data_IF_092274332399
#
_entry.id   IF_092274332399
#
_cell.length_a   1.000
_cell.length_b   1.000
_cell.length_c   1.000
_cell.angle_alpha   90.00
_cell.angle_beta   90.00
_cell.angle_gamma   90.00
#
_symmetry.space_group_name_H-M   'P 1'
#
loop_
_entity.id
_entity.type
_entity.pdbx_description
1 polymer ?
#
# COMPACT_ATOMS: atom_id res chain seq x y z
N UNK A 1 44.41 -29.93 4.74
CA UNK A 1 43.46 -29.23 3.32
C UNK A 1 41.77 -29.79 3.17
N UNK A 2 41.94 -30.91 3.24
CA UNK A 2 39.98 -30.74 3.04
C UNK A 2 39.18 -30.48 4.17
N UNK A 3 39.59 -30.52 5.28
CA UNK A 3 39.08 -30.58 6.60
C UNK A 3 39.24 -28.69 7.11
N UNK A 4 39.96 -27.85 6.25
CA UNK A 4 39.63 -26.42 5.84
C UNK A 4 39.08 -25.96 5.06
N UNK A 5 38.52 -26.37 3.59
CA UNK A 5 38.59 -26.13 2.51
C UNK A 5 36.67 -26.49 2.11
N UNK A 6 36.53 -27.55 2.99
CA UNK A 6 34.76 -27.94 2.97
C UNK A 6 34.34 -27.37 3.66
N UNK A 7 34.47 -27.29 5.09
CA UNK A 7 33.57 -25.55 5.62
C UNK A 7 33.27 -25.04 5.10
N UNK A 8 34.49 -24.13 4.56
CA UNK A 8 34.61 -22.62 4.01
C UNK A 8 34.01 -22.03 2.35
N UNK A 9 33.71 -23.32 2.11
CA UNK A 9 33.28 -24.10 0.46
C UNK A 9 32.00 -23.74 0.56
N UNK A 10 31.44 -24.62 1.70
CA UNK A 10 29.89 -25.01 2.03
C UNK A 10 29.18 -23.24 2.74
N UNK A 11 30.27 -23.08 3.14
CA UNK A 11 29.47 -21.13 4.31
C UNK A 11 29.53 -20.64 3.21
N UNK A 12 30.87 -20.31 2.13
CA UNK A 12 30.28 -19.36 0.95
C UNK A 12 29.37 -19.53 0.51
N UNK A 13 29.10 -20.86 0.07
CA UNK A 13 27.92 -21.13 -0.86
C UNK A 13 26.57 -21.17 -0.49
N UNK A 14 26.60 -20.98 1.13
CA UNK A 14 25.42 -20.68 1.69
C UNK A 14 24.89 -19.65 1.82
N UNK A 15 26.30 -18.37 2.15
CA UNK A 15 25.79 -17.13 2.04
C UNK A 15 25.42 -16.60 0.99
N UNK A 16 25.93 -17.00 -0.51
CA UNK A 16 25.67 -16.54 -1.65
C UNK A 16 23.98 -16.79 -2.21
N UNK A 17 23.87 -17.84 -1.67
CA UNK A 17 22.32 -18.60 -2.23
C UNK A 17 21.51 -17.35 -1.08
N UNK A 18 21.59 -17.15 0.15
CA UNK A 18 21.24 -16.35 1.61
C UNK A 18 20.85 -14.85 0.73
N UNK A 19 22.08 -14.27 0.36
CA UNK A 19 22.10 -12.65 0.11
C UNK A 19 21.76 -12.51 -1.09
N UNK A 20 22.11 -13.12 -2.03
CA UNK A 20 21.76 -12.86 -3.68
C UNK A 20 21.10 -13.49 -4.38
N UNK A 21 20.23 -15.08 -3.60
CA UNK A 21 19.37 -15.76 -4.44
C UNK A 21 17.97 -15.43 -4.44
N UNK A 22 18.13 -14.21 -3.79
CA UNK A 22 15.70 -13.53 -3.55
C UNK A 22 16.17 -12.55 -4.66
N UNK A 23 14.87 -12.45 -5.34
CA UNK A 23 15.05 -11.59 -6.48
C UNK A 23 14.15 -9.86 -5.36
N UNK A 24 14.28 -10.24 -4.10
CA UNK A 24 13.46 -9.57 -2.98
C UNK A 24 14.11 -9.55 -1.55
N UNK A 25 15.12 -8.75 -1.04
CA UNK A 25 15.71 -9.02 0.07
C UNK A 25 14.91 -9.10 1.28
N UNK A 26 14.63 -9.86 1.96
CA UNK A 26 14.05 -10.41 3.06
C UNK A 26 14.89 -10.17 4.53
N UNK A 27 14.24 -9.59 5.46
CA UNK A 27 14.99 -9.41 6.56
C UNK A 27 15.05 -10.71 6.89
N UNK A 28 16.17 -10.69 8.01
CA UNK A 28 16.41 -11.93 8.48
C UNK A 28 16.04 -12.81 9.79
N UNK A 29 15.03 -12.37 10.34
CA UNK A 29 13.84 -12.47 11.27
C UNK A 29 13.08 -13.57 10.26
N UNK A 30 12.77 -13.19 9.33
CA UNK A 30 12.30 -13.77 8.39
C UNK A 30 12.38 -15.30 7.73
N UNK A 31 13.80 -15.23 7.63
CA UNK A 31 14.44 -16.61 7.18
C UNK A 31 14.53 -17.48 8.68
N UNK A 32 14.56 -16.53 9.94
CA UNK A 32 14.84 -17.80 10.95
C UNK A 32 13.48 -18.62 11.43
N UNK A 33 12.58 -17.97 10.75
CA UNK A 33 11.36 -18.58 10.98
C UNK A 33 11.33 -19.41 10.03
N UNK A 34 10.73 -19.02 8.35
CA UNK A 34 10.69 -19.60 7.53
C UNK A 34 10.93 -21.29 7.12
N UNK A 35 12.52 -21.17 7.38
CA UNK A 35 12.84 -22.91 7.08
C UNK A 35 12.22 -23.62 8.30
N UNK A 36 12.57 -22.88 9.53
CA UNK A 36 11.82 -23.95 10.80
C UNK A 36 10.29 -24.46 10.66
N UNK A 37 9.96 -23.62 9.96
CA UNK A 37 8.07 -23.85 9.73
C UNK A 37 7.84 -24.58 9.01
N UNK A 38 8.57 -24.91 7.98
CA UNK A 38 8.69 -25.76 6.83
C UNK A 38 8.66 -27.25 7.48
N UNK A 39 9.88 -27.38 8.07
CA UNK A 39 10.13 -28.76 9.30
C UNK A 39 8.99 -29.09 10.25
N UNK A 40 8.38 -27.88 10.92
CA UNK A 40 7.57 -27.82 11.54
C UNK A 40 6.30 -28.86 11.15
N UNK A 41 6.09 -28.37 10.15
CA UNK A 41 4.76 -28.76 9.29
C UNK A 41 4.84 -29.96 8.61
N UNK A 42 5.63 -30.40 8.19
CA UNK A 42 6.09 -31.72 7.52
C UNK A 42 5.89 -32.59 8.70
N UNK A 43 6.75 -32.25 9.87
CA UNK A 43 6.29 -33.08 10.97
C UNK A 43 5.11 -33.56 11.72
N UNK A 44 4.50 -32.28 11.93
CA UNK A 44 2.82 -31.98 12.58
C UNK A 44 1.83 -32.88 11.39
N UNK A 45 2.15 -32.94 9.97
CA UNK A 45 1.40 -33.88 9.01
C UNK A 45 1.28 -35.04 8.73
N UNK A 46 2.61 -35.65 9.53
CA UNK A 46 2.84 -37.25 10.12
C UNK A 46 2.39 -37.38 10.97
N UNK A 47 2.38 -36.59 12.15
CA UNK A 47 1.80 -36.76 13.51
C UNK A 47 0.38 -36.63 13.67
N UNK A 48 -0.54 -35.73 12.79
CA UNK A 48 -1.57 -35.32 13.12
C UNK A 48 -2.30 -36.24 11.81
N UNK A 49 -1.86 -36.63 10.69
CA UNK A 49 -2.65 -37.29 9.65
C UNK A 49 -3.26 -36.65 8.60
N UNK A 50 -2.97 -34.90 8.55
CA UNK A 50 -3.43 -33.84 7.94
C UNK A 50 -2.78 -33.19 8.03
N UNK A 51 -3.02 -31.69 6.86
CA UNK A 51 -2.07 -30.93 7.40
C UNK A 51 -2.30 -29.90 8.47
N UNK A 52 -1.30 -29.44 9.30
CA UNK A 52 -1.52 -28.70 10.46
C UNK A 52 -2.16 -27.01 9.97
N UNK A 53 -2.88 -26.46 10.75
CA UNK A 53 -2.83 -25.20 11.13
C UNK A 53 -2.06 -24.09 11.09
N UNK A 54 -2.39 -23.16 10.84
CA UNK A 54 -1.18 -22.07 11.06
C UNK A 54 -1.03 -21.54 12.57
N UNK A 55 -1.90 -21.77 13.22
CA UNK A 55 -1.91 -22.03 14.69
C UNK A 55 -1.11 -22.86 15.46
N UNK A 56 -1.57 -23.76 14.74
CA UNK A 56 -0.90 -25.42 15.44
C UNK A 56 0.68 -25.37 14.93
N UNK A 57 1.21 -24.76 13.91
CA UNK A 57 2.57 -24.53 14.12
C UNK A 57 3.44 -23.52 14.59
N UNK A 58 2.17 -22.11 14.63
CA UNK A 58 3.14 -21.02 15.09
C UNK A 58 3.05 -21.53 16.84
N UNK A 59 2.54 -22.35 17.13
CA UNK A 59 2.25 -22.40 18.75
C UNK A 59 3.86 -23.55 19.15
N UNK A 60 4.13 -24.50 18.35
CA UNK A 60 5.15 -25.49 18.36
C UNK A 60 6.10 -24.19 17.74
N UNK A 61 6.50 -23.26 16.94
CA UNK A 61 7.28 -22.76 16.67
C UNK A 61 7.11 -21.41 18.08
N UNK A 62 6.92 -21.26 18.95
CA UNK A 62 6.82 -20.29 19.87
C UNK A 62 6.74 -18.77 19.14
N UNK A 63 5.93 -18.68 18.09
CA UNK A 63 5.60 -17.08 17.67
C UNK A 63 4.44 -17.04 17.52
N UNK A 64 4.16 -15.60 16.90
CA UNK A 64 2.69 -15.36 16.68
C UNK A 64 2.27 -16.11 15.18
N UNK A 65 1.07 -15.94 14.83
CA UNK A 65 0.19 -16.62 13.98
C UNK A 65 0.84 -15.29 12.44
N UNK A 66 0.51 -14.06 12.86
CA UNK A 66 0.78 -13.19 12.20
C UNK A 66 2.23 -13.22 11.61
N UNK A 67 3.36 -13.32 12.47
CA UNK A 67 4.29 -13.54 12.10
C UNK A 67 5.22 -14.60 11.21
N UNK A 68 4.03 -15.70 11.84
CA UNK A 68 3.97 -16.83 10.44
C UNK A 68 3.69 -16.87 9.31
N UNK A 69 2.65 -15.77 8.99
CA UNK A 69 1.71 -15.59 7.79
C UNK A 69 3.08 -14.85 7.05
N UNK A 70 3.91 -13.75 7.39
CA UNK A 70 4.25 -12.83 6.80
C UNK A 70 5.64 -13.51 6.59
N UNK A 71 6.02 -14.59 7.27
CA UNK A 71 7.32 -15.64 6.81
C UNK A 71 7.07 -16.26 6.03
N UNK A 72 5.65 -17.00 5.94
CA UNK A 72 5.26 -17.72 4.55
C UNK A 72 5.33 -16.89 3.72
N UNK A 73 4.13 -15.71 3.43
CA UNK A 73 4.11 -15.09 2.31
C UNK A 73 5.52 -14.67 1.69
N UNK A 74 6.22 -14.03 2.39
CA UNK A 74 7.92 -13.44 2.33
C UNK A 74 8.54 -14.41 1.47
N UNK A 75 8.71 -15.85 1.74
CA UNK A 75 9.11 -16.98 1.56
C UNK A 75 8.60 -17.34 -0.51
N UNK A 76 7.24 -16.67 -0.54
CA UNK A 76 6.43 -16.95 -2.16
C UNK A 76 7.24 -16.11 -3.36
N UNK A 77 7.93 -14.37 -1.93
CA UNK A 77 8.77 -13.38 -2.93
C UNK A 77 10.04 -14.11 -3.26
N UNK A 78 10.47 -15.37 -3.02
CA UNK A 78 11.66 -15.80 -3.49
C UNK A 78 11.60 -16.36 -5.32
N UNK A 79 10.44 -16.61 -5.26
CA UNK A 79 10.45 -16.88 -7.32
C UNK A 79 9.32 -15.81 -7.44
N UNK A 80 10.05 -14.17 -8.15
CA UNK A 80 9.18 -13.47 -8.93
C UNK A 80 8.94 -14.49 -10.15
N UNK A 81 7.80 -14.34 -10.59
CA UNK A 81 7.08 -15.27 -12.05
C UNK A 81 7.81 -13.58 -12.90
N UNK A 82 8.15 -14.13 -14.33
CA UNK A 82 8.36 -13.08 -15.10
C UNK A 82 7.56 -12.63 -15.64
N UNK A 83 7.58 -11.67 -16.05
CA UNK A 83 6.22 -10.25 -16.76
C UNK A 83 6.23 -11.07 -18.04
N UNK A 84 7.55 -11.36 -18.82
CA UNK A 84 7.10 -11.74 -19.56
C UNK A 84 6.48 -13.17 -19.94
N UNK A 85 6.63 -14.24 -18.97
CA UNK A 85 5.82 -15.44 -19.09
C UNK A 85 4.40 -15.56 -19.52
N UNK A 86 4.63 -16.05 -20.72
CA UNK A 86 3.28 -16.61 -21.51
C UNK A 86 1.83 -16.26 -20.78
N UNK A 87 1.13 -16.11 -20.88
CA UNK A 87 -0.44 -15.66 -20.51
C UNK A 87 -1.58 -15.89 -21.23
N UNK A 88 -2.28 -17.23 -21.87
CA UNK A 88 -3.44 -17.31 -22.37
C UNK A 88 -2.47 -17.64 -24.07
N UNK A 89 -3.26 -17.44 -25.35
CA UNK A 89 -3.64 -17.49 -26.25
C UNK A 89 -2.46 -16.45 -26.98
N UNK A 90 -2.25 -15.50 -26.65
CA UNK A 90 -1.74 -14.20 -27.57
C UNK A 90 -1.10 -12.66 -26.58
N UNK A 91 -0.47 -13.37 -25.07
CA UNK A 91 -0.43 -12.65 -23.69
C UNK A 91 0.79 -12.53 -22.95
N UNK A 92 1.36 -12.12 -22.51
CA UNK A 92 2.41 -11.88 -21.49
C UNK A 92 1.44 -11.57 -20.10
N UNK A 93 1.84 -12.12 -18.97
CA UNK A 93 1.54 -12.13 -17.66
C UNK A 93 1.39 -9.88 -17.52
N UNK A 94 2.49 -9.52 -18.20
CA UNK A 94 2.31 -8.01 -18.11
C UNK A 94 1.34 -7.82 -18.83
N UNK A 95 0.70 -8.10 -19.75
CA UNK A 95 -1.04 -7.65 -20.65
C UNK A 95 -2.32 -8.11 -19.50
N UNK A 96 -1.72 -8.84 -18.32
CA UNK A 96 -3.17 -8.82 -17.36
C UNK A 96 -2.95 -7.74 -16.34
N UNK A 97 -2.12 -7.20 -16.28
CA UNK A 97 -1.43 -6.27 -15.23
C UNK A 97 -2.56 -4.73 -15.94
N UNK A 98 -3.75 -4.57 -15.18
CA UNK A 98 -4.52 -3.18 -15.07
C UNK A 98 -3.78 -2.46 -14.17
N UNK A 99 -3.91 -1.17 -15.01
CA UNK A 99 -3.32 0.32 -14.12
C UNK A 99 -4.71 0.80 -13.79
N UNK A 100 -4.67 1.62 -12.32
CA UNK A 100 -5.28 2.35 -11.60
C UNK A 100 -5.82 3.54 -12.79
N UNK A 101 -7.08 3.85 -13.12
CA UNK A 101 -7.04 4.53 -14.10
C UNK A 101 -7.35 6.36 -13.44
N UNK A 102 -6.61 7.17 -13.69
CA UNK A 102 -6.62 8.17 -13.12
C UNK A 102 -7.80 9.07 -13.04
N UNK A 103 -8.51 8.82 -14.23
CA UNK A 103 -9.80 9.54 -14.38
C UNK A 103 -11.06 8.69 -13.76
N UNK A 104 -10.69 7.70 -12.93
CA UNK A 104 -11.98 6.88 -11.65
C UNK A 104 -11.83 7.90 -10.46
N UNK A 105 -10.52 8.24 -9.73
CA UNK A 105 -10.28 8.98 -8.94
C UNK A 105 -10.77 10.37 -8.89
N UNK A 106 -10.79 10.89 -10.02
CA UNK A 106 -11.13 12.54 -10.38
C UNK A 106 -12.86 12.23 -10.43
N UNK A 107 -13.51 10.89 -10.60
CA UNK A 107 -15.03 11.49 -11.11
C UNK A 107 -15.11 11.43 -9.90
N UNK A 108 -14.90 10.64 -8.88
CA UNK A 108 -15.52 10.51 -7.03
C UNK A 108 -15.48 11.76 -6.88
N UNK A 109 -14.15 12.50 -6.83
CA UNK A 109 -13.98 13.42 -6.79
C UNK A 109 -14.84 14.61 -6.87
N UNK A 110 -15.15 14.81 -8.02
CA UNK A 110 -15.98 15.48 -8.56
C UNK A 110 -17.70 15.17 -7.95
N UNK A 111 -18.00 14.12 -7.80
CA UNK A 111 -19.31 13.85 -7.29
C UNK A 111 -19.21 13.97 -5.71
N UNK A 112 -18.47 13.75 -5.26
CA UNK A 112 -18.25 14.16 -3.51
C UNK A 112 -18.47 15.82 -3.45
N UNK A 113 -17.63 16.74 -4.28
CA UNK A 113 -17.14 17.90 -4.21
C UNK A 113 -18.79 18.73 -4.92
N UNK A 114 -19.67 17.91 -5.85
CA UNK A 114 -20.82 18.64 -6.35
C UNK A 114 -21.63 18.45 -5.00
N UNK A 115 -21.81 17.41 -4.12
CA UNK A 115 -22.45 17.07 -3.03
C UNK A 115 -22.15 18.61 -2.40
N UNK A 116 -20.81 18.44 -1.77
CA UNK A 116 -20.08 18.93 -0.80
C UNK A 116 -20.45 20.58 -1.58
N UNK A 117 -21.16 20.78 -2.04
CA UNK A 117 -21.21 22.51 -2.85
C UNK A 117 -22.40 22.72 -2.68
N UNK A 118 -23.70 21.64 -2.56
CA UNK A 118 -24.79 21.56 -2.16
C UNK A 118 -25.19 21.98 -0.66
N UNK A 119 -24.17 21.56 -0.06
CA UNK A 119 -24.69 22.24 1.48
C UNK A 119 -23.63 23.36 2.02
N UNK A 120 -23.11 24.46 1.10
CA UNK A 120 -22.47 25.45 1.36
C UNK A 120 -23.88 26.53 1.38
N UNK A 121 -23.31 27.50 2.64
CA UNK A 121 -24.52 28.55 2.69
C UNK A 121 -24.08 29.15 1.60
N UNK A 122 -25.42 30.30 1.28
CA UNK A 122 -25.25 30.98 -0.47
C UNK A 122 -24.24 32.04 -0.43
N UNK A 123 -23.99 32.66 0.84
CA UNK A 123 -22.68 33.19 1.06
C UNK A 123 -21.31 32.70 1.04
N UNK A 124 -21.12 31.16 1.20
CA UNK A 124 -20.21 30.67 0.83
C UNK A 124 -19.90 30.14 -0.08
N UNK A 125 -21.18 29.95 -1.28
CA UNK A 125 -21.50 30.07 -2.65
C UNK A 125 -20.65 30.96 -3.52
N UNK A 126 -21.38 32.01 -2.73
CA UNK A 126 -21.26 33.39 -3.61
C UNK A 126 -19.77 33.79 -3.48
N UNK A 127 -18.87 33.86 -2.28
CA UNK A 127 -18.10 33.87 -2.05
C UNK A 127 -17.07 33.44 -3.09
N UNK A 128 -16.99 31.90 -3.19
CA UNK A 128 -16.11 30.85 -4.10
C UNK A 128 -16.15 31.67 -5.56
N UNK A 129 -17.64 31.18 -5.63
CA UNK A 129 -17.43 31.86 -7.50
C UNK A 129 -16.84 33.20 -7.72
N UNK A 130 -17.16 34.52 -6.68
CA UNK A 130 -15.94 35.19 -6.99
C UNK A 130 -14.70 35.36 -7.31
N UNK A 131 -14.48 34.14 -6.05
CA UNK A 131 -13.06 33.98 -6.26
C UNK A 131 -12.42 33.25 -7.25
N UNK A 132 -13.19 32.19 -7.85
CA UNK A 132 -12.66 31.34 -8.36
C UNK A 132 -13.21 31.57 -9.75
N UNK A 133 -14.29 31.99 -9.89
CA UNK A 133 -14.66 31.58 -11.41
C UNK A 133 -15.02 33.50 -11.88
N UNK A 134 -15.39 34.20 -11.42
CA UNK A 134 -15.26 35.78 -11.55
C UNK A 134 -13.62 36.49 -11.56
N UNK A 135 -12.81 35.36 -10.89
CA UNK A 135 -11.17 35.70 -10.67
C UNK A 135 -11.38 37.24 -9.91
N UNK A 136 -11.69 37.17 -9.49
CA UNK A 136 -11.34 38.29 -8.19
C UNK A 136 -10.68 38.50 -7.59
N UNK A 137 -9.74 39.49 -7.01
CA UNK A 137 -8.86 39.15 -5.54
C UNK A 137 -9.40 39.38 -4.58
N UNK A 138 -8.92 38.71 -3.36
CA UNK A 138 -9.86 38.94 -1.68
C UNK A 138 -9.65 40.43 -1.47
N UNK A 139 -8.58 41.84 -1.99
CA UNK A 139 -9.13 42.67 -1.89
C UNK A 139 -10.64 43.50 -2.50
N UNK A 140 -10.51 42.97 -3.77
CA UNK A 140 -11.46 43.71 -4.73
C UNK A 140 -13.31 42.44 -4.05
N UNK A 141 -13.25 41.47 -3.82
CA UNK A 141 -13.94 41.09 -2.86
C UNK A 141 -14.60 41.67 -1.72
N UNK A 142 -13.46 41.92 -0.59
CA UNK A 142 -13.07 42.97 0.23
C UNK A 142 -14.41 44.25 0.30
N UNK A 143 -14.11 44.81 -1.18
CA UNK A 143 -14.59 46.00 -1.42
C UNK A 143 -16.37 45.76 -1.73
N UNK A 144 -16.49 44.79 -2.23
CA UNK A 144 -17.70 44.37 -2.12
C UNK A 144 -18.58 44.23 -1.17
N UNK A 145 -18.10 43.52 -0.16
CA UNK A 145 -18.60 43.11 0.72
C UNK A 145 -18.34 44.24 2.40
N UNK A 146 -17.50 45.36 1.63
CA UNK A 146 -17.48 46.48 3.10
C UNK A 146 -16.56 45.96 4.41
N UNK A 147 -15.69 44.63 4.01
CA UNK A 147 -14.64 44.63 5.08
C UNK A 147 -13.30 44.65 4.39
N UNK A 148 -12.40 43.86 6.02
CA UNK A 148 -10.91 43.90 5.79
C UNK A 148 -10.99 42.74 4.20
N UNK A 149 -9.55 42.67 3.80
CA UNK A 149 -9.39 41.64 2.87
C UNK A 149 -8.84 40.22 3.91
N UNK A 150 -8.03 40.69 4.89
CA UNK A 150 -8.40 39.42 6.03
C UNK A 150 -9.56 38.81 6.21
N UNK A 151 -10.15 39.46 6.52
CA UNK A 151 -11.71 38.74 7.41
C UNK A 151 -12.00 37.71 5.69
N UNK A 152 -11.80 38.36 4.58
CA UNK A 152 -12.10 37.83 3.11
C UNK A 152 -11.68 36.05 3.24
N UNK A 153 -10.34 36.42 3.01
CA UNK A 153 -8.84 35.56 3.17
C UNK A 153 -9.90 34.41 4.47
N UNK A 154 -10.25 34.90 5.49
CA UNK A 154 -10.81 33.61 6.60
C UNK A 154 -12.30 33.22 6.28
N UNK A 155 -13.17 33.70 5.38
CA UNK A 155 -13.71 33.25 4.85
C UNK A 155 -13.47 32.23 4.18
N UNK A 156 -12.82 32.29 2.85
CA UNK A 156 -12.76 31.27 1.64
C UNK A 156 -11.55 30.42 2.53
N UNK A 157 -10.85 30.71 3.31
CA UNK A 157 -10.11 29.57 3.98
C UNK A 157 -11.14 28.50 4.87
N UNK A 158 -12.20 29.15 5.45
CA UNK A 158 -12.94 28.01 6.70
C UNK A 158 -14.49 27.77 5.00
N UNK A 159 -14.19 27.70 4.21
CA UNK A 159 -15.38 27.81 3.03
C UNK A 159 -14.30 26.04 2.52
N UNK A 160 -13.45 26.55 2.02
CA UNK A 160 -12.40 25.21 1.50
C UNK A 160 -12.35 24.44 2.11
N UNK A 161 -12.07 24.19 3.82
CA UNK A 161 -12.17 23.22 4.66
C UNK A 161 -13.63 22.59 4.77
N UNK A 162 -14.49 23.54 4.75
CA UNK A 162 -15.58 22.50 4.58
C UNK A 162 -15.66 21.33 3.59
N UNK A 163 -15.47 22.62 2.66
CA UNK A 163 -15.62 21.12 1.22
C UNK A 163 -14.28 20.14 1.30
N UNK A 164 -13.40 20.37 1.63
CA UNK A 164 -12.29 19.21 2.06
C UNK A 164 -12.65 18.07 3.08
N UNK A 165 -13.30 18.84 4.11
CA UNK A 165 -13.94 18.09 5.11
C UNK A 165 -15.25 16.66 4.76
N UNK A 166 -15.60 17.06 3.35
CA UNK A 166 -16.66 16.07 2.86
C UNK A 166 -15.98 15.37 1.52
N UNK A 167 -14.29 15.55 1.39
CA UNK A 167 -13.70 14.75 0.44
C UNK A 167 -13.76 13.53 0.84
N UNK A 168 -13.56 12.36 0.06
CA UNK A 168 -12.84 11.03 0.25
C UNK A 168 -11.50 11.45 0.61
N UNK A 169 -10.68 10.77 1.55
CA UNK A 169 -9.43 10.71 1.88
C UNK A 169 -8.73 9.72 1.06
N UNK A 170 -7.51 10.31 0.18
CA UNK A 170 -6.65 10.07 -0.13
C UNK A 170 -5.88 8.74 0.34
#
# INVERSE_FOLDING_TARGET
FPAFATPTIVGSLKRHYRDLGWAVRVPRRIHEIAAPAREVADRLTLELGRSPTVAEVATELGVDEDTLLEAQEATHARSVSSLDAPAGEDGTRMDLLGAVDPGMGRAENRVALAQALGELTERDRELLDLYFFEELTQTEIAGRYGVSQMQVSRWLTAAIRRLRSRMPAD
#
